data_IF_511492821348
#
_entry.id   IF_511492821348
#
_cell.length_a   1.000
_cell.length_b   1.000
_cell.length_c   1.000
_cell.angle_alpha   90.00
_cell.angle_beta   90.00
_cell.angle_gamma   90.00
#
_symmetry.space_group_name_H-M   'P 1'
#
loop_
_entity.id
_entity.type
_entity.pdbx_description
1 polymer ?
#
# COMPACT_ATOMS: atom_id res chain seq x y z
N UNK A 1 -44.58 13.53 16.27
CA UNK A 1 -43.63 12.72 17.56
C UNK A 1 -43.00 11.83 16.65
N UNK A 2 -42.03 11.96 16.15
CA UNK A 2 -40.88 10.85 15.40
C UNK A 2 -39.66 11.64 15.28
N UNK A 3 -38.81 11.28 17.10
CA UNK A 3 -37.88 11.20 16.99
C UNK A 3 -36.74 9.77 16.83
N UNK A 4 -36.28 9.61 15.65
CA UNK A 4 -35.39 8.92 15.31
C UNK A 4 -33.88 9.32 16.01
N UNK A 5 -33.58 8.59 17.29
CA UNK A 5 -32.41 8.83 18.18
C UNK A 5 -31.26 7.88 17.21
N UNK A 6 -30.44 8.80 16.72
CA UNK A 6 -29.17 8.18 16.33
C UNK A 6 -28.34 7.37 17.10
N UNK A 7 -28.12 6.05 16.43
CA UNK A 7 -27.13 5.27 17.34
C UNK A 7 -26.07 5.39 17.75
N UNK A 8 -25.60 4.75 18.69
CA UNK A 8 -24.49 5.67 19.59
C UNK A 8 -23.27 5.22 18.97
N UNK A 9 -22.42 6.54 18.83
CA UNK A 9 -21.22 6.43 18.45
C UNK A 9 -20.52 5.30 18.76
N UNK A 10 -19.56 4.56 17.57
CA UNK A 10 -19.12 3.37 17.76
C UNK A 10 -18.14 3.23 18.98
N UNK A 11 -18.02 2.38 19.84
CA UNK A 11 -17.01 1.97 21.24
C UNK A 11 -15.34 2.10 20.64
N UNK A 12 -14.72 3.19 21.56
CA UNK A 12 -13.55 3.30 21.36
C UNK A 12 -12.50 2.32 21.62
N UNK A 13 -12.35 1.23 21.17
CA UNK A 13 -11.63 0.20 21.03
C UNK A 13 -10.64 0.55 20.34
N UNK A 14 -9.24 0.62 21.15
CA UNK A 14 -8.19 1.15 20.63
C UNK A 14 -8.07 0.94 19.77
N UNK A 15 -7.24 2.28 18.91
CA UNK A 15 -7.27 2.55 17.35
C UNK A 15 -6.02 1.58 16.65
N UNK A 16 -5.40 0.96 17.48
CA UNK A 16 -4.74 -0.52 17.25
C UNK A 16 -5.22 -1.47 16.74
N UNK A 17 -5.91 -1.93 17.12
CA UNK A 17 -6.49 -3.32 16.59
C UNK A 17 -7.66 -2.83 15.91
N UNK A 18 -8.23 -1.98 15.35
CA UNK A 18 -8.85 -1.52 14.14
C UNK A 18 -7.95 -1.22 12.95
N UNK A 19 -6.46 -0.87 13.04
CA UNK A 19 -5.44 -0.96 11.92
C UNK A 19 -5.23 -2.33 10.94
N UNK A 20 -5.36 -2.83 12.52
CA UNK A 20 -5.09 -4.66 12.36
C UNK A 20 -6.34 -5.43 10.76
N UNK A 21 -6.94 -4.99 11.31
CA UNK A 21 -8.93 -5.59 10.64
C UNK A 21 -9.36 -4.72 9.60
N UNK A 22 -8.46 -3.54 9.46
CA UNK A 22 -9.29 -2.52 8.47
C UNK A 22 -8.13 -2.02 7.49
N UNK A 23 -8.23 -2.70 6.33
CA UNK A 23 -7.16 -2.50 5.61
C UNK A 23 -8.00 -0.90 4.88
N UNK A 24 -8.78 -0.47 4.48
CA UNK A 24 -8.96 0.78 4.02
C UNK A 24 -8.80 1.88 5.16
N UNK A 25 -9.22 2.15 6.35
CA UNK A 25 -7.88 2.86 6.93
C UNK A 25 -6.38 2.87 7.28
N UNK A 26 -5.91 1.53 6.74
CA UNK A 26 -4.75 1.77 6.59
C UNK A 26 -4.09 2.56 5.57
N UNK A 27 -4.54 2.36 3.83
CA UNK A 27 -4.35 2.79 2.96
C UNK A 27 -4.36 4.46 3.12
N UNK A 28 -5.57 4.93 3.88
CA UNK A 28 -5.93 6.25 4.08
C UNK A 28 -4.95 6.70 5.15
N UNK A 29 -4.70 6.43 5.90
CA UNK A 29 -3.50 6.83 6.58
C UNK A 29 -2.16 6.83 6.14
N UNK A 30 -1.81 5.73 5.29
CA UNK A 30 -0.61 5.66 4.54
C UNK A 30 -0.43 7.08 3.82
N UNK A 31 -1.72 7.63 2.67
CA UNK A 31 -1.56 8.73 2.20
C UNK A 31 -1.50 9.60 3.16
N UNK A 32 -2.04 9.93 4.37
CA UNK A 32 -2.01 11.06 4.79
C UNK A 32 -0.62 11.20 5.43
N UNK A 33 0.10 10.05 5.45
CA UNK A 33 1.30 10.11 6.45
C UNK A 33 2.17 10.66 5.14
N UNK A 34 2.05 10.27 4.07
CA UNK A 34 2.85 10.80 2.82
C UNK A 34 2.99 12.21 2.30
N UNK A 35 1.74 12.24 2.39
CA UNK A 35 1.20 14.21 2.23
C UNK A 35 1.09 14.97 3.73
N UNK A 36 1.94 13.95 5.02
CA UNK A 36 1.84 15.35 6.37
C UNK A 36 0.60 16.07 6.36
N UNK A 37 -0.61 15.17 6.36
CA UNK A 37 -1.71 16.42 6.66
C UNK A 37 -2.66 14.88 7.38
N UNK A 38 -3.51 15.64 8.54
CA UNK A 38 -4.32 14.76 9.56
C UNK A 38 -5.35 13.94 8.73
N UNK A 39 -5.94 12.69 9.22
CA UNK A 39 -7.36 11.71 8.92
C UNK A 39 -8.48 12.37 8.38
N UNK A 40 -8.36 13.83 9.07
CA UNK A 40 -10.09 14.50 9.10
C UNK A 40 -9.42 15.24 7.81
N UNK A 41 -8.53 15.94 7.38
CA UNK A 41 -8.60 16.89 6.20
C UNK A 41 -8.23 15.79 4.78
N UNK A 42 -7.95 14.70 5.37
CA UNK A 42 -8.25 14.10 4.53
C UNK A 42 -9.54 13.28 3.74
N UNK A 43 -10.42 13.04 4.69
CA UNK A 43 -11.93 13.50 3.92
C UNK A 43 -13.04 14.39 4.36
N UNK A 44 -11.68 15.48 3.87
CA UNK A 44 -12.37 16.92 3.05
C UNK A 44 -12.83 18.02 4.53
N UNK A 45 -11.87 17.32 5.89
CA UNK A 45 -12.31 18.40 7.32
C UNK A 45 -11.05 19.76 6.68
N UNK A 46 -10.79 20.73 7.67
CA UNK A 46 -10.28 22.23 7.24
C UNK A 46 -8.97 22.19 7.65
N UNK A 47 -8.08 21.02 8.09
CA UNK A 47 -6.84 20.65 7.92
C UNK A 47 -6.26 20.95 9.47
N UNK A 48 -7.16 21.22 10.54
CA UNK A 48 -7.02 21.28 11.81
C UNK A 48 -7.03 19.70 12.47
N UNK A 49 -5.83 19.80 13.27
CA UNK A 49 -5.71 17.90 14.29
C UNK A 49 -6.57 17.73 15.19
N UNK A 50 -7.14 17.34 14.72
CA UNK A 50 -8.40 16.32 16.15
C UNK A 50 -7.50 15.63 16.80
N UNK A 51 -8.25 15.50 17.78
CA UNK A 51 -6.99 14.59 19.04
C UNK A 51 -7.00 13.21 18.27
N UNK A 52 -8.47 12.52 17.48
CA UNK A 52 -8.57 11.55 17.19
C UNK A 52 -7.63 11.30 15.76
N UNK A 53 -7.67 12.51 15.19
CA UNK A 53 -6.47 12.39 14.07
C UNK A 53 -4.87 11.92 14.59
N UNK A 54 -4.04 12.51 16.03
CA UNK A 54 -3.17 11.84 16.62
C UNK A 54 -3.43 11.00 16.78
N UNK A 55 -4.21 10.48 17.79
CA UNK A 55 -4.43 8.96 18.15
C UNK A 55 -4.16 7.80 17.21
N UNK A 56 -5.01 8.49 15.45
CA UNK A 56 -4.80 7.36 14.74
C UNK A 56 -3.03 7.60 14.30
N UNK A 57 -2.45 9.09 13.90
CA UNK A 57 -1.20 8.73 13.55
C UNK A 57 -0.06 8.52 14.35
N UNK A 58 -0.10 8.20 15.84
CA UNK A 58 0.43 7.72 16.52
C UNK A 58 0.43 6.04 16.85
N UNK A 59 -1.00 5.43 16.33
CA UNK A 59 -1.49 4.22 16.17
C UNK A 59 -0.37 3.38 15.02
N UNK A 60 -0.65 4.60 13.76
CA UNK A 60 -0.03 4.08 12.67
C UNK A 60 1.65 3.92 12.27
N UNK A 61 2.21 5.18 13.51
CA UNK A 61 3.64 4.83 13.68
C UNK A 61 3.97 3.95 14.26
N UNK A 62 3.15 2.98 15.61
CA UNK A 62 3.55 2.35 16.09
C UNK A 62 3.33 0.87 15.23
N UNK A 63 2.32 0.71 14.38
CA UNK A 63 1.90 -0.48 13.68
C UNK A 63 3.11 -0.23 12.67
N UNK A 64 3.56 0.56 11.94
CA UNK A 64 4.62 0.91 11.23
C UNK A 64 6.08 0.09 11.51
N UNK A 65 6.12 0.40 12.75
CA UNK A 65 7.38 0.00 13.98
C UNK A 65 7.11 -1.83 13.46
N UNK A 66 6.03 -2.01 13.64
CA UNK A 66 5.47 -3.66 13.89
C UNK A 66 5.85 -4.48 12.63
N UNK A 67 5.76 -3.58 11.74
CA UNK A 67 6.11 -4.39 9.96
C UNK A 67 6.96 -4.36 9.61
N UNK A 68 7.74 -5.60 8.77
CA UNK A 68 8.99 -6.30 8.64
C UNK A 68 8.78 -5.37 7.02
N UNK A 69 9.96 -4.11 7.11
CA UNK A 69 10.62 -3.23 6.08
C UNK A 69 10.35 -4.31 4.62
N UNK A 70 10.80 -5.25 4.95
CA UNK A 70 10.68 -6.15 4.21
C UNK A 70 9.98 -6.71 3.00
N UNK A 71 9.02 -7.85 4.12
CA UNK A 71 8.51 -8.52 3.73
C UNK A 71 7.28 -8.17 4.09
N UNK A 72 7.11 -6.88 4.49
CA UNK A 72 5.56 -6.12 5.01
C UNK A 72 4.79 -6.57 5.71
N UNK A 73 5.01 -8.34 6.21
CA UNK A 73 4.23 -8.41 7.76
C UNK A 73 4.74 -8.25 9.26
N UNK A 74 3.97 -8.30 9.85
CA UNK A 74 4.20 -8.26 11.22
C UNK A 74 3.97 -9.86 11.82
N UNK A 75 4.84 -10.08 12.70
CA UNK A 75 5.53 -11.15 13.45
C UNK A 75 4.48 -11.65 14.52
N UNK A 76 3.15 -10.58 14.72
CA UNK A 76 2.34 -11.56 15.41
C UNK A 76 1.73 -12.35 14.42
N UNK A 77 1.84 -12.00 12.89
CA UNK A 77 0.36 -13.00 12.08
C UNK A 77 1.25 -14.13 11.76
N UNK A 78 2.39 -14.16 12.25
CA UNK A 78 3.14 -15.76 12.23
C UNK A 78 3.11 -16.63 13.47
N UNK A 79 2.68 -15.72 14.61
CA UNK A 79 2.88 -16.69 16.21
C UNK A 79 1.57 -16.62 16.67
N UNK A 80 1.28 -18.58 16.54
CA UNK A 80 0.72 -19.44 16.81
C UNK A 80 0.08 -18.76 18.41
N UNK A 81 0.81 -18.96 19.56
CA UNK A 81 0.68 -17.97 20.64
C UNK A 81 -0.38 -17.51 20.90
N UNK A 82 -0.54 -16.23 19.80
CA UNK A 82 -0.87 -14.94 19.55
C UNK A 82 -2.32 -14.69 18.84
N UNK A 83 -2.65 -16.17 18.38
CA UNK A 83 -3.69 -16.36 17.52
C UNK A 83 -3.08 -15.89 15.61
N UNK A 84 -1.65 -15.69 15.63
CA UNK A 84 -1.12 -16.27 14.08
C UNK A 84 -1.19 -17.47 13.58
N UNK A 85 -0.89 -17.53 12.43
CA UNK A 85 -0.59 -18.83 11.83
C UNK A 85 0.74 -18.82 11.10
N UNK A 86 1.56 -19.88 11.61
CA UNK A 86 3.06 -19.99 11.11
C UNK A 86 2.86 -19.98 9.24
N UNK A 87 1.76 -20.52 8.83
CA UNK A 87 1.84 -21.08 7.64
C UNK A 87 0.75 -19.16 6.84
N UNK A 88 0.63 -18.30 7.75
CA UNK A 88 -0.42 -17.20 7.08
C UNK A 88 0.15 -16.82 5.58
N UNK A 89 1.65 -16.70 5.26
CA UNK A 89 1.94 -16.31 3.90
C UNK A 89 2.53 -17.62 3.13
N UNK A 90 2.85 -17.62 1.84
CA UNK A 90 3.36 -18.80 1.02
C UNK A 90 4.62 -17.81 0.10
N UNK A 91 5.55 -18.26 -0.58
CA UNK A 91 6.42 -17.53 -1.55
C UNK A 91 5.94 -18.01 -2.70
N UNK A 92 5.35 -17.21 -3.54
CA UNK A 92 4.86 -17.06 -4.97
C UNK A 92 6.19 -16.36 -5.74
N UNK A 93 6.67 -16.96 -6.89
CA UNK A 93 7.20 -16.95 -8.03
C UNK A 93 6.59 -16.12 -9.45
N UNK A 94 7.00 -14.78 -9.08
CA UNK A 94 5.59 -14.27 -10.81
C UNK A 94 6.55 -13.60 -11.85
N UNK A 95 6.47 -14.38 -12.82
CA UNK A 95 7.30 -13.51 -14.38
C UNK A 95 6.17 -12.94 -14.53
N UNK A 96 7.02 -11.82 -14.50
CA UNK A 96 6.58 -10.33 -15.65
C UNK A 96 6.25 -10.31 -17.10
N UNK A 97 5.05 -10.24 -17.92
CA UNK A 97 5.18 -10.82 -19.61
C UNK A 97 6.08 -9.54 -19.88
N UNK A 98 5.88 -8.32 -19.39
CA UNK A 98 6.33 -7.07 -19.88
C UNK A 98 7.83 -7.12 -19.58
N UNK A 99 8.37 -7.42 -18.42
CA UNK A 99 9.89 -7.23 -18.09
C UNK A 99 10.51 -8.28 -19.62
N UNK A 100 9.55 -9.29 -19.46
CA UNK A 100 10.60 -10.74 -20.40
C UNK A 100 10.21 -10.07 -21.54
N UNK A 101 9.96 -9.56 -22.16
CA UNK A 101 9.93 -8.73 -23.75
C UNK A 101 10.96 -8.07 -23.66
N UNK A 102 11.36 -6.85 -22.73
CA UNK A 102 12.00 -6.25 -22.66
C UNK A 102 13.59 -6.89 -22.38
N UNK A 103 13.69 -8.16 -21.78
CA UNK A 103 15.02 -8.56 -22.06
C UNK A 103 15.24 -9.77 -23.09
N UNK A 104 13.99 -9.89 -23.41
CA UNK A 104 13.90 -10.79 -24.98
C UNK A 104 14.53 -10.08 -26.18
N UNK A 105 14.13 -8.60 -25.87
CA UNK A 105 14.39 -7.58 -26.89
C UNK A 105 15.98 -7.31 -26.64
N UNK A 106 16.42 -7.24 -25.34
CA UNK A 106 18.00 -6.62 -24.93
C UNK A 106 18.53 -7.79 -25.73
N UNK A 107 18.22 -9.22 -26.20
CA UNK A 107 19.41 -10.24 -26.32
C UNK A 107 19.58 -9.91 -28.09
N UNK A 108 18.69 -8.61 -28.59
CA UNK A 108 18.68 -8.98 -29.77
C UNK A 108 19.86 -7.30 -30.17
N UNK A 109 20.23 -6.74 -29.12
CA UNK A 109 21.43 -5.36 -29.05
C UNK A 109 22.65 -5.68 -29.31
N UNK A 110 22.87 -5.23 -30.09
CA UNK A 110 24.37 -5.93 -30.59
C UNK A 110 25.32 -5.26 -29.40
N UNK A 111 26.32 -5.87 -28.66
CA UNK A 111 27.26 -5.46 -27.56
C UNK A 111 28.39 -4.41 -27.83
N UNK A 112 28.60 -4.28 -29.30
CA UNK A 112 29.36 -3.24 -29.56
C UNK A 112 28.96 -1.84 -29.65
N UNK A 113 29.56 -1.11 -30.55
CA UNK A 113 29.00 0.12 -30.23
C UNK A 113 27.92 0.66 -31.16
N UNK A 114 27.59 -0.67 -32.12
CA UNK A 114 26.07 0.20 -33.05
C UNK A 114 25.03 -0.21 -31.85
N UNK A 115 25.13 -0.93 -30.50
CA UNK A 115 24.20 -1.74 -29.74
C UNK A 115 24.06 0.07 -28.64
N UNK A 116 25.23 1.11 -28.80
CA UNK A 116 25.43 2.33 -28.03
C UNK A 116 23.60 3.23 -28.62
N UNK A 117 23.64 3.59 -26.64
CA UNK A 117 22.06 4.79 -27.33
C UNK A 117 21.02 3.95 -27.30
N UNK A 118 20.54 2.82 -27.60
CA UNK A 118 19.86 1.85 -28.05
C UNK A 118 18.61 1.60 -26.47
N UNK A 119 17.46 1.99 -27.02
CA UNK A 119 16.53 2.41 -25.51
C UNK A 119 15.22 1.42 -25.88
N UNK A 120 15.07 0.01 -25.22
CA UNK A 120 13.70 -0.39 -25.09
C UNK A 120 12.66 -0.22 -24.60
N UNK A 121 11.92 0.05 -25.06
CA UNK A 121 10.48 0.39 -24.42
C UNK A 121 9.24 -0.31 -24.73
N UNK A 122 8.42 -0.40 -24.04
CA UNK A 122 6.73 -0.85 -23.83
C UNK A 122 6.40 0.03 -24.67
N UNK A 123 5.43 0.04 -25.54
CA UNK A 123 4.17 0.97 -25.75
C UNK A 123 3.03 0.06 -25.99
N UNK A 124 1.60 0.79 -25.63
CA UNK A 124 0.73 -0.11 -25.90
C UNK A 124 0.51 -0.41 -27.58
N UNK A 125 -0.18 -1.31 -27.93
CA UNK A 125 -0.59 -1.56 -29.29
C UNK A 125 -1.24 -0.39 -30.02
N UNK A 126 -2.53 -0.01 -29.47
CA UNK A 126 -2.91 0.76 -29.98
C UNK A 126 -1.96 2.08 -30.57
N UNK A 127 -1.01 2.75 -29.35
CA UNK A 127 -0.22 4.22 -29.92
C UNK A 127 0.99 3.05 -30.88
N UNK A 128 1.33 1.95 -30.95
CA UNK A 128 2.60 1.83 -31.59
C UNK A 128 1.97 1.98 -33.56
N UNK A 129 0.42 1.77 -33.71
CA UNK A 129 -0.05 1.88 -34.94
C UNK A 129 -0.08 3.10 -35.70
N UNK A 130 0.32 4.02 -35.14
CA UNK A 130 0.04 5.74 -35.25
C UNK A 130 1.70 6.11 -35.86
N UNK A 131 2.61 5.19 -35.55
CA UNK A 131 4.53 5.07 -35.63
C UNK A 131 5.20 4.16 -37.28
N UNK A 132 3.59 3.89 -37.68
CA UNK A 132 4.48 2.73 -38.91
C UNK A 132 4.03 3.06 -40.27
#
# INVERSE_FOLDING_TARGET
>A
MGSGLAGPAGEQGGAGKRLSRDAQLRSELELCATYAIPHSQFLGGDGRWTELDRVKALAWAEWQRAVCPECHTRLEEWDAKRGGDPHAYVTDTLRCPGCELIEQERDHVPGDRSGYGVKIQLLPRELHRDHT
#
